data_IF_409172971803
#
_entry.id   IF_409172971803
#
_cell.length_a   1.000
_cell.length_b   1.000
_cell.length_c   1.000
_cell.angle_alpha   90.00
_cell.angle_beta   90.00
_cell.angle_gamma   90.00
#
_symmetry.space_group_name_H-M   'P 1'
#
loop_
_entity.id
_entity.type
_entity.pdbx_description
1 polymer ?
#
# COMPACT_ATOMS: atom_id res chain seq x y z
N UNK A 1 26.98 0.72 11.01
CA UNK A 1 25.74 2.31 10.64
C UNK A 1 25.50 2.55 9.05
N UNK A 2 26.43 2.73 8.24
CA UNK A 2 26.13 3.02 6.76
C UNK A 2 25.34 1.83 5.74
N UNK A 3 25.43 0.34 6.35
CA UNK A 3 24.64 -1.00 5.38
C UNK A 3 23.10 -0.52 5.93
N UNK A 4 23.27 -0.64 7.22
CA UNK A 4 21.65 -0.18 7.74
C UNK A 4 20.47 0.36 7.40
N UNK A 5 21.41 1.99 6.95
CA UNK A 5 20.51 3.26 6.33
C UNK A 5 20.48 3.09 5.26
N UNK A 6 21.27 2.40 4.28
CA UNK A 6 21.63 2.01 2.52
C UNK A 6 20.26 0.79 2.96
N UNK A 7 20.14 0.04 3.59
CA UNK A 7 18.97 -0.86 3.27
C UNK A 7 17.17 -0.13 3.72
N UNK A 8 17.59 0.07 4.73
CA UNK A 8 16.07 0.91 5.25
C UNK A 8 15.85 2.18 4.56
N UNK A 9 16.36 2.48 3.37
CA UNK A 9 15.79 3.89 2.90
C UNK A 9 15.29 2.76 1.46
N UNK A 10 15.87 2.11 0.83
CA UNK A 10 15.50 0.93 0.11
C UNK A 10 14.36 0.35 -0.02
N UNK A 11 14.28 -0.26 0.92
CA UNK A 11 13.37 -1.34 1.68
C UNK A 11 12.14 -0.29 1.95
N UNK A 12 12.41 0.66 2.36
CA UNK A 12 10.79 2.09 2.74
C UNK A 12 10.25 2.50 1.00
N UNK A 13 11.23 2.54 0.21
CA UNK A 13 10.87 2.95 -1.42
C UNK A 13 10.32 1.67 -1.88
N UNK A 14 10.62 0.31 -1.68
CA UNK A 14 9.93 -0.68 -1.82
C UNK A 14 8.35 -0.98 -1.23
N UNK A 15 8.30 -0.36 0.23
CA UNK A 15 7.19 -0.63 0.70
C UNK A 15 5.77 0.48 0.47
N UNK A 16 6.63 2.06 -0.59
CA UNK A 16 5.82 2.98 -0.44
C UNK A 16 5.41 2.48 -2.17
N UNK A 17 5.93 1.88 -2.90
CA UNK A 17 5.55 1.46 -4.24
C UNK A 17 4.62 0.63 -4.02
N UNK A 18 4.47 -0.38 -3.20
CA UNK A 18 3.89 -1.98 -2.76
C UNK A 18 2.14 -1.63 -2.12
N UNK A 19 2.35 0.03 -2.04
CA UNK A 19 1.13 0.26 -1.65
C UNK A 19 0.23 1.08 -2.68
N UNK A 20 1.11 1.89 -3.74
CA UNK A 20 1.49 2.52 -4.85
C UNK A 20 0.38 1.12 -5.94
N UNK A 21 1.09 0.11 -6.08
CA UNK A 21 0.37 -1.21 -7.22
C UNK A 21 -0.41 -1.78 -6.25
N UNK A 22 -0.88 -2.02 -4.61
CA UNK A 22 -2.04 -2.10 -4.67
C UNK A 22 -3.29 -1.41 -4.39
N UNK A 23 -2.65 -0.05 -4.24
CA UNK A 23 -4.17 0.85 -4.65
C UNK A 23 -4.58 0.77 -6.30
N UNK A 24 -3.80 0.85 -7.06
CA UNK A 24 -3.84 0.91 -8.51
C UNK A 24 -4.68 -0.12 -8.63
N UNK A 25 -4.42 -0.96 -8.48
CA UNK A 25 -5.08 -2.75 -8.52
C UNK A 25 -6.13 -2.35 -8.06
N UNK A 26 -6.85 -1.92 -7.14
CA UNK A 26 -7.92 -2.19 -6.66
C UNK A 26 -9.24 -1.04 -7.23
N UNK A 27 -8.13 0.44 -7.42
CA UNK A 27 -8.92 1.30 -8.32
C UNK A 27 -9.45 0.94 -9.59
N UNK A 28 -8.34 0.13 -10.25
CA UNK A 28 -8.38 0.10 -11.47
C UNK A 28 -9.46 -0.71 -12.16
N UNK A 29 -10.20 -1.46 -10.91
CA UNK A 29 -11.50 -2.02 -11.61
C UNK A 29 -12.91 -1.07 -11.56
N UNK A 30 -12.18 0.28 -11.28
CA UNK A 30 -13.67 0.91 -11.06
C UNK A 30 -13.22 1.88 -12.15
N UNK A 31 -12.35 2.74 -12.68
CA UNK A 31 -11.60 3.56 -13.19
C UNK A 31 -12.59 4.01 -14.47
N UNK A 32 -13.41 3.60 -15.17
CA UNK A 32 -14.32 3.56 -16.25
C UNK A 32 -15.61 4.27 -15.72
N UNK A 33 -15.73 3.93 -14.18
CA UNK A 33 -16.99 4.17 -13.45
C UNK A 33 -17.23 5.93 -13.08
N UNK A 34 -18.14 6.67 -12.82
CA UNK A 34 -17.73 7.85 -11.68
C UNK A 34 -17.78 7.52 -10.56
N UNK A 35 -16.84 8.21 -9.14
CA UNK A 35 -17.15 7.82 -8.08
C UNK A 35 -17.99 7.86 -7.26
N UNK A 36 -18.98 8.75 -7.64
CA UNK A 36 -20.39 8.89 -7.31
C UNK A 36 -21.19 7.21 -7.19
N UNK A 37 -20.32 6.12 -8.40
CA UNK A 37 -21.59 4.97 -8.59
C UNK A 37 -20.62 3.94 -7.74
N UNK A 38 -19.13 4.34 -7.73
CA UNK A 38 -18.66 2.66 -6.52
C UNK A 38 -19.54 2.53 -5.75
N UNK A 39 -18.93 1.22 -5.82
CA UNK A 39 -19.34 -0.11 -4.38
C UNK A 39 -18.26 0.34 -3.57
N UNK A 40 -18.50 1.78 -2.80
CA UNK A 40 -17.69 2.21 -1.59
C UNK A 40 -17.85 1.36 -0.66
N UNK A 41 -18.72 1.02 -0.31
CA UNK A 41 -18.89 -0.68 1.00
C UNK A 41 -17.65 -1.41 0.76
N UNK A 42 -17.76 -2.03 -0.87
CA UNK A 42 -16.59 -2.77 -0.82
C UNK A 42 -15.18 -2.38 -0.43
N UNK A 43 -14.86 -1.20 -1.34
CA UNK A 43 -13.88 -0.50 -1.39
C UNK A 43 -13.71 -0.40 0.28
N UNK A 44 -14.13 0.09 0.98
CA UNK A 44 -14.16 0.18 2.44
C UNK A 44 -13.62 -0.99 3.14
N UNK A 45 -14.58 -2.48 2.86
CA UNK A 45 -13.97 -3.16 3.38
C UNK A 45 -12.57 -3.85 2.95
N UNK A 46 -12.26 -3.64 1.47
CA UNK A 46 -11.09 -3.98 0.95
C UNK A 46 -9.82 -2.91 1.62
N UNK A 47 -9.92 -1.93 1.71
CA UNK A 47 -8.69 -0.86 1.99
C UNK A 47 -9.12 -1.47 3.54
N UNK A 48 -9.70 -1.35 4.73
CA UNK A 48 -9.86 -1.83 6.09
C UNK A 48 -9.40 -3.28 6.04
N UNK A 49 -9.51 -4.19 5.49
CA UNK A 49 -8.94 -4.96 5.66
C UNK A 49 -7.19 -5.38 5.53
N UNK A 50 -6.85 -4.71 4.58
CA UNK A 50 -5.44 -4.86 4.18
C UNK A 50 -4.67 -3.99 4.22
N UNK A 51 -5.14 -2.59 3.97
CA UNK A 51 -4.31 -1.18 4.23
C UNK A 51 -4.81 -0.69 5.81
N UNK A 52 -5.69 -1.05 7.01
CA UNK A 52 -5.99 -0.32 7.69
C UNK A 52 -6.49 1.08 7.79
N UNK A 53 -7.02 1.39 6.44
CA UNK A 53 -6.84 3.03 5.91
C UNK A 53 -8.99 2.69 6.00
N UNK A 54 -9.65 3.66 6.47
CA UNK A 54 -11.13 3.81 6.36
C UNK A 54 -11.03 4.99 5.07
N UNK A 55 -11.88 4.63 4.17
CA UNK A 55 -12.07 5.74 3.20
C UNK A 55 -13.59 5.39 2.67
N UNK A 56 -14.39 6.54 2.35
CA UNK A 56 -15.34 6.85 2.00
C UNK A 56 -15.68 8.05 0.84
N UNK A 57 -16.92 8.00 0.34
CA UNK A 57 -16.52 9.50 -1.23
C UNK A 57 -16.55 10.66 0.07
N UNK A 58 -17.19 10.53 1.15
CA UNK A 58 -17.34 11.65 2.09
C UNK A 58 -15.81 12.29 2.27
N UNK A 59 -15.09 11.12 3.16
CA UNK A 59 -13.99 11.44 3.56
C UNK A 59 -13.59 12.20 2.33
N UNK A 60 -13.00 11.82 1.18
CA UNK A 60 -12.23 12.11 0.32
C UNK A 60 -12.51 13.48 -0.23
N UNK A 61 -13.83 13.52 -0.41
CA UNK A 61 -14.81 14.87 -0.83
C UNK A 61 -14.49 15.71 0.68
N UNK A 62 -14.51 15.77 1.93
CA UNK A 62 -13.85 16.43 2.72
C UNK A 62 -12.33 16.68 2.43
N UNK A 63 -11.87 15.56 2.48
CA UNK A 63 -10.49 16.07 2.24
C UNK A 63 -10.00 17.37 1.05
N UNK A 64 -10.77 16.61 -0.05
CA UNK A 64 -10.59 17.67 -0.95
C UNK A 64 -10.90 19.12 -1.23
N UNK A 65 -11.92 19.42 -0.35
CA UNK A 65 -13.23 20.43 -0.62
C UNK A 65 -14.15 20.47 -1.60
N UNK A 66 -13.91 19.54 -2.05
CA UNK A 66 -14.31 19.34 -3.45
C UNK A 66 -15.75 18.33 -3.61
N UNK A 67 -16.84 17.95 -4.04
CA UNK A 67 -17.73 17.09 -4.43
C UNK A 67 -17.72 16.40 -5.57
N UNK A 68 -16.94 17.29 -6.65
CA UNK A 68 -16.69 16.21 -7.88
C UNK A 68 -15.54 15.72 -7.45
N UNK A 69 -15.44 14.29 -6.85
CA UNK A 69 -13.62 14.12 -6.84
C UNK A 69 -13.55 13.63 -7.86
N UNK A 70 -12.33 12.99 -8.57
CA UNK A 70 -11.85 12.27 -9.31
C UNK A 70 -11.41 11.28 -8.79
N UNK A 71 -10.97 9.84 -9.67
CA UNK A 71 -10.10 8.49 -9.27
C UNK A 71 -8.91 9.31 -8.68
N UNK A 72 -8.11 9.97 -9.12
CA UNK A 72 -6.60 10.66 -8.89
C UNK A 72 -6.79 11.41 -7.41
N UNK A 73 -8.05 11.73 -7.34
CA UNK A 73 -8.10 12.07 -5.94
C UNK A 73 -8.29 11.10 -4.68
N UNK A 74 -9.31 10.34 -5.11
CA UNK A 74 -9.39 9.10 -4.41
C UNK A 74 -8.21 8.21 -4.40
N UNK A 75 -7.34 7.73 -5.03
CA UNK A 75 -5.84 7.38 -5.26
C UNK A 75 -4.88 8.30 -4.21
N UNK A 76 -4.70 9.58 -4.25
CA UNK A 76 -3.76 10.08 -3.95
C UNK A 76 -4.31 9.99 -2.26
N UNK A 77 -5.86 10.19 -1.67
CA UNK A 77 -6.14 10.49 -0.52
C UNK A 77 -6.22 8.70 0.18
N UNK A 78 -6.25 7.84 -0.68
CA UNK A 78 -5.96 6.44 0.07
C UNK A 78 -4.66 6.18 0.17
N UNK A 79 -3.43 6.41 -0.68
CA UNK A 79 -2.28 6.44 -0.53
C UNK A 79 -1.28 6.99 0.23
N UNK A 80 -2.30 8.40 0.41
CA UNK A 80 -1.86 9.62 1.80
C UNK A 80 -1.97 8.74 3.89
N UNK A 81 -3.35 8.42 2.80
CA UNK A 81 -3.94 7.13 4.49
C UNK A 81 -3.11 5.75 4.67
N UNK A 82 -2.64 5.09 3.98
CA UNK A 82 -2.08 3.86 3.98
C UNK A 82 -0.53 4.37 4.71
N UNK A 83 -0.40 5.32 3.61
CA UNK A 83 1.28 6.03 4.86
C UNK A 83 1.15 6.45 6.30
N UNK A 84 0.63 7.43 6.14
CA UNK A 84 0.19 7.68 7.29
C UNK A 84 0.02 6.52 8.44
N UNK A 85 -0.84 5.61 8.33
CA UNK A 85 -0.87 4.08 8.98
C UNK A 85 0.59 2.98 8.94
N UNK A 86 0.78 3.27 7.48
CA UNK A 86 2.52 2.84 7.96
C UNK A 86 3.66 3.38 8.81
N UNK A 87 4.06 4.69 8.67
CA UNK A 87 4.54 5.58 9.57
C UNK A 87 4.09 5.33 10.83
N UNK A 88 3.17 5.59 11.14
CA UNK A 88 2.45 5.48 12.94
C UNK A 88 3.19 3.77 13.35
N UNK A 89 2.64 2.56 12.47
CA UNK A 89 3.67 1.74 13.02
C UNK A 89 4.26 1.16 13.18
N UNK A 90 5.49 2.02 12.00
CA UNK A 90 6.73 1.97 12.29
C UNK A 90 7.33 2.70 13.32
N UNK A 91 6.73 4.01 14.02
CA UNK A 91 6.63 4.49 15.14
C UNK A 91 6.76 3.64 16.55
N UNK A 92 6.12 2.55 16.30
CA UNK A 92 5.81 1.63 17.72
C UNK A 92 6.46 0.63 17.48
N UNK A 93 7.47 0.24 16.84
CA UNK A 93 8.61 -0.51 16.89
C UNK A 93 9.93 0.00 16.72
N UNK A 94 10.76 -0.88 17.57
CA UNK A 94 11.87 -0.56 17.46
C UNK A 94 12.66 -0.72 15.83
N UNK A 95 13.59 -0.34 15.31
CA UNK A 95 14.06 -0.61 13.99
C UNK A 95 14.65 -2.01 13.87
N UNK A 96 15.25 -2.42 14.24
CA UNK A 96 15.84 -4.13 14.36
C UNK A 96 14.92 -4.89 13.85
N UNK A 97 13.42 -4.94 14.75
CA UNK A 97 12.08 -5.76 14.26
C UNK A 97 11.46 -4.63 13.06
N UNK A 98 11.17 -3.42 13.12
CA UNK A 98 10.60 -3.31 11.67
C UNK A 98 11.58 -3.59 10.05
N UNK A 99 13.05 -3.71 10.53
CA UNK A 99 13.82 -4.36 9.24
C UNK A 99 14.32 -5.59 9.11
N UNK A 100 13.32 -6.34 10.19
CA UNK A 100 13.57 -7.97 10.20
C UNK A 100 11.82 -8.54 9.70
N UNK A 101 10.54 -7.84 9.77
CA UNK A 101 9.30 -7.68 9.23
C UNK A 101 9.53 -7.23 7.43
N UNK A 102 10.37 -6.32 7.34
CA UNK A 102 10.31 -5.83 6.12
C UNK A 102 11.37 -6.81 4.93
N UNK A 103 12.46 -7.38 5.46
CA UNK A 103 13.22 -8.83 4.92
C UNK A 103 12.18 -10.06 4.82
N UNK A 104 11.37 -10.14 5.76
CA UNK A 104 10.73 -11.06 5.78
C UNK A 104 9.71 -11.07 4.34
N UNK A 105 9.20 -9.97 4.18
CA UNK A 105 7.96 -9.71 3.58
C UNK A 105 9.08 -9.52 1.66
N UNK A 106 10.00 -9.14 1.93
CA UNK A 106 10.61 -9.13 0.62
C UNK A 106 11.11 -10.79 0.05
N UNK A 107 11.22 -11.64 1.17
CA UNK A 107 12.01 -12.93 1.00
C UNK A 107 10.45 -13.60 0.37
N UNK A 108 9.41 -13.25 0.97
CA UNK A 108 8.09 -13.90 0.25
C UNK A 108 7.67 -13.75 -0.91
N UNK A 109 7.87 -12.18 -1.50
CA UNK A 109 7.52 -11.87 -2.56
C UNK A 109 8.47 -12.59 -3.66
N UNK A 110 9.75 -12.76 -3.26
CA UNK A 110 10.47 -13.35 -4.18
C UNK A 110 10.59 -14.56 -4.00
N UNK A 111 9.72 -15.32 -3.15
CA UNK A 111 9.11 -16.83 -3.26
C UNK A 111 7.96 -16.86 -4.20
N UNK A 112 6.86 -15.78 -4.10
CA UNK A 112 5.39 -15.99 -5.17
C UNK A 112 6.29 -15.28 -6.27
N UNK A 113 6.76 -14.41 -6.78
CA UNK A 113 7.10 -13.77 -7.86
C UNK A 113 8.35 -15.13 -8.38
N UNK A 114 9.18 -15.75 -7.79
CA UNK A 114 10.10 -16.53 -8.35
C UNK A 114 9.97 -18.14 -8.04
N UNK A 115 8.61 -18.48 -8.58
CA UNK A 115 8.59 -19.64 -9.27
C UNK A 115 9.20 -20.32 -10.51
N UNK A 116 10.40 -19.20 -10.88
CA UNK A 116 11.50 -20.18 -11.53
C UNK A 116 13.08 -20.31 -11.03
N UNK A 117 13.17 -19.93 -10.37
CA UNK A 117 14.71 -20.08 -10.02
C UNK A 117 15.02 -21.02 -8.75
N UNK A 118 14.60 -21.29 -7.87
CA UNK A 118 14.68 -22.23 -6.78
C UNK A 118 14.75 -23.99 -7.42
N UNK A 119 14.15 -24.19 -8.41
CA UNK A 119 14.53 -25.59 -9.08
C UNK A 119 15.59 -25.80 -9.67
N UNK A 120 16.30 -24.52 -9.72
CA UNK A 120 17.50 -24.35 -11.27
C UNK A 120 18.83 -24.64 -10.26
N UNK A 121 19.02 -24.69 -8.62
CA UNK A 121 19.71 -24.39 -7.87
C UNK A 121 20.16 -25.49 -7.12
N UNK A 122 19.24 -27.17 -7.24
CA UNK A 122 18.84 -28.17 -6.82
C UNK A 122 19.53 -29.45 -7.49
N UNK A 123 19.90 -29.26 -9.00
CA UNK A 123 20.69 -30.37 -9.73
C UNK A 123 21.77 -29.22 -10.23
#
# INVERSE_FOLDING_TARGET
MRKQALNDKDISESIEDMLDDYIDDELSRMEEMDPQHWDWDNIKQNFSSHLLVDISLESVQGANKNKDVTTEDIRNFALTKAKEVYNARKALLPDDVMLGLKNLYLLEQLMKNGKIIFMQWIN
#
